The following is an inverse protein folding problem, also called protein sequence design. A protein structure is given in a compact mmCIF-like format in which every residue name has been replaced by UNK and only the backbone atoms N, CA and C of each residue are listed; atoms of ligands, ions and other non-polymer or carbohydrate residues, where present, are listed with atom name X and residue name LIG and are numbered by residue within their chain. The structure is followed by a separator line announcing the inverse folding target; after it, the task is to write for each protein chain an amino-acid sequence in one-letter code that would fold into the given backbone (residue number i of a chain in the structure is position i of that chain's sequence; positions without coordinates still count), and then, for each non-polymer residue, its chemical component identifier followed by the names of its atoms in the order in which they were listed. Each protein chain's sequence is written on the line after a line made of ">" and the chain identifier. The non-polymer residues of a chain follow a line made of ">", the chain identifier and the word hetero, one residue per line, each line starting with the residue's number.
data_IF_254722469963
#
_entry.id   IF_254722469963
#
_cell.length_a   1.000
_cell.length_b   1.000
_cell.length_c   1.000
_cell.angle_alpha   90.00
_cell.angle_beta   90.00
_cell.angle_gamma   90.00
#
_symmetry.space_group_name_H-M   'P 1'
#
loop_
_entity.id
_entity.type
_entity.pdbx_description
1 polymer ?
#
# COMPACT_ATOMS: atom_id res chain seq x y z
N UNK A 1 3.43 74.91 -9.77
CA UNK A 1 3.50 74.15 -10.94
C UNK A 1 3.71 72.26 -10.64
N UNK A 2 3.51 71.73 -10.38
CA UNK A 2 4.22 70.23 -10.13
C UNK A 2 3.45 69.63 -11.63
N UNK A 3 4.47 68.68 -12.29
CA UNK A 3 4.17 67.98 -13.69
C UNK A 3 3.84 66.95 -13.09
N UNK A 4 2.74 66.03 -13.05
CA UNK A 4 2.31 64.49 -13.06
C UNK A 4 3.03 63.84 -14.34
N UNK A 5 4.09 63.06 -13.74
CA UNK A 5 5.00 62.07 -14.46
C UNK A 5 4.18 60.76 -14.91
N UNK A 6 3.25 60.60 -15.93
CA UNK A 6 2.44 59.91 -15.79
C UNK A 6 3.42 58.76 -16.70
N UNK A 7 3.68 57.81 -15.95
CA UNK A 7 4.15 56.44 -16.62
C UNK A 7 3.20 55.38 -16.90
N UNK A 8 3.65 54.95 -18.46
CA UNK A 8 2.43 53.83 -18.86
C UNK A 8 2.27 52.78 -18.28
N UNK A 9 1.46 52.09 -17.60
CA UNK A 9 1.62 50.56 -17.07
C UNK A 9 1.11 49.92 -18.03
N UNK A 10 2.01 49.02 -18.59
CA UNK A 10 1.71 48.10 -19.36
C UNK A 10 1.57 46.73 -18.96
N UNK A 11 0.16 46.60 -18.50
CA UNK A 11 -0.66 45.67 -17.84
C UNK A 11 0.02 44.42 -18.79
N UNK A 12 0.40 43.44 -18.55
CA UNK A 12 0.51 42.10 -19.39
C UNK A 12 -0.58 41.67 -18.90
N UNK A 13 -1.39 41.17 -20.10
CA UNK A 13 -2.94 40.71 -19.77
C UNK A 13 -2.17 39.37 -19.65
N UNK A 14 -2.04 38.58 -18.32
CA UNK A 14 -2.15 37.15 -18.26
C UNK A 14 -3.50 36.67 -19.50
N UNK A 15 -3.43 35.65 -20.19
CA UNK A 15 -4.31 34.95 -20.39
C UNK A 15 -4.95 34.23 -18.99
N UNK A 16 -6.48 34.24 -19.85
CA UNK A 16 -7.29 33.45 -19.04
C UNK A 16 -7.23 31.82 -18.43
N UNK A 17 -6.40 31.22 -17.34
CA UNK A 17 -6.72 29.78 -17.07
C UNK A 17 -7.32 29.03 -17.86
N UNK A 18 -6.98 27.66 -18.04
CA UNK A 18 -7.51 27.01 -18.60
C UNK A 18 -8.73 26.16 -18.02
N UNK A 19 -9.81 26.07 -18.80
CA UNK A 19 -11.40 25.45 -18.87
C UNK A 19 -11.02 24.18 -18.19
N UNK A 20 -11.46 23.61 -17.02
CA UNK A 20 -10.97 22.10 -16.06
C UNK A 20 -12.15 21.24 -16.01
N UNK A 21 -13.49 22.08 -16.97
CA UNK A 21 -14.56 21.33 -16.89
C UNK A 21 -14.08 20.57 -18.94
N UNK A 22 -13.22 20.57 -19.29
CA UNK A 22 -12.79 19.85 -20.92
C UNK A 22 -12.13 18.78 -20.45
N UNK A 23 -12.29 17.64 -20.82
CA UNK A 23 -11.14 17.04 -20.71
C UNK A 23 -10.26 17.00 -21.63
N UNK A 24 -9.01 16.60 -21.48
CA UNK A 24 -7.77 16.81 -21.56
C UNK A 24 -7.73 15.77 -22.78
N UNK A 25 -7.27 15.80 -24.25
CA UNK A 25 -7.46 15.16 -25.27
C UNK A 25 -5.87 14.50 -25.80
N UNK A 26 -4.37 15.10 -25.03
CA UNK A 26 -2.92 14.72 -25.18
C UNK A 26 -2.36 14.25 -24.29
N UNK A 27 -1.05 14.06 -24.66
CA UNK A 27 -0.40 13.34 -23.79
C UNK A 27 -0.38 12.12 -22.98
N UNK A 28 -0.35 12.06 -21.92
CA UNK A 28 -0.55 10.79 -20.71
C UNK A 28 -2.19 10.71 -20.77
N UNK A 29 -2.89 11.89 -20.32
CA UNK A 29 -4.53 11.43 -20.72
C UNK A 29 -4.88 11.05 -21.72
N UNK A 30 -4.71 11.30 -22.63
CA UNK A 30 -5.13 10.26 -23.74
C UNK A 30 -5.14 8.62 -24.41
N UNK A 31 -3.52 8.85 -23.05
CA UNK A 31 -3.49 7.03 -23.35
C UNK A 31 -4.01 6.70 -21.92
N UNK A 32 -4.38 7.94 -20.63
CA UNK A 32 -4.90 7.25 -19.78
C UNK A 32 -6.34 6.48 -19.91
N UNK A 33 -7.00 7.61 -20.74
CA UNK A 33 -8.34 7.49 -21.01
C UNK A 33 -8.92 6.36 -22.22
N UNK A 34 -7.76 6.20 -23.26
CA UNK A 34 -7.88 4.80 -23.97
C UNK A 34 -7.84 3.36 -23.39
N UNK A 35 -6.96 3.56 -22.14
CA UNK A 35 -7.02 2.21 -21.23
C UNK A 35 -7.61 2.18 -20.40
N UNK A 36 -8.59 2.90 -20.20
CA UNK A 36 -9.39 3.14 -19.08
C UNK A 36 -11.13 2.72 -19.88
N UNK A 37 -10.90 2.94 -21.27
CA UNK A 37 -11.97 2.87 -22.12
C UNK A 37 -12.53 1.27 -21.99
N UNK A 38 -14.34 1.00 -21.49
CA UNK A 38 -14.57 -0.25 -20.93
C UNK A 38 -15.26 -0.08 -22.33
N UNK A 39 -15.27 -1.68 -22.84
CA UNK A 39 -16.17 -1.69 -24.28
C UNK A 39 -17.48 -1.54 -24.01
N UNK A 40 -17.84 -1.01 -24.68
CA UNK A 40 -18.95 -0.21 -25.46
C UNK A 40 -19.44 -1.72 -26.22
N UNK A 41 -20.54 -2.34 -25.90
CA UNK A 41 -21.29 -3.34 -27.09
C UNK A 41 -21.83 -2.92 -28.13
N UNK A 42 -21.62 -1.24 -28.43
CA UNK A 42 -22.28 -0.80 -29.50
C UNK A 42 -21.29 -1.32 -31.09
N UNK A 43 -21.80 -2.16 -31.93
CA UNK A 43 -21.83 -2.43 -33.27
C UNK A 43 -20.60 -1.40 -33.89
N UNK A 44 -21.47 -0.17 -33.88
CA UNK A 44 -20.98 0.81 -34.82
C UNK A 44 -19.32 1.55 -34.25
N UNK A 45 -18.90 1.26 -33.13
CA UNK A 45 -17.89 1.16 -32.82
C UNK A 45 -16.69 0.53 -32.60
N UNK A 46 -16.68 -0.56 -33.61
CA UNK A 46 -15.94 -1.86 -33.42
C UNK A 46 -14.59 -1.36 -34.08
N UNK A 47 -14.07 -0.21 -35.14
CA UNK A 47 -12.66 0.00 -35.95
C UNK A 47 -11.89 0.37 -35.10
N UNK A 48 -11.90 0.78 -33.79
CA UNK A 48 -10.41 0.64 -33.08
C UNK A 48 -10.03 -0.63 -31.75
N UNK A 49 -9.02 -1.62 -32.22
CA UNK A 49 -9.05 -2.19 -31.62
C UNK A 49 -8.46 -2.06 -30.25
N UNK A 50 -8.83 -2.79 -29.08
CA UNK A 50 -8.80 -2.32 -27.70
C UNK A 50 -7.40 -2.51 -27.22
N UNK A 51 -6.87 -1.46 -26.44
CA UNK A 51 -5.57 -1.69 -26.12
C UNK A 51 -5.61 -2.05 -24.72
N UNK A 52 -4.47 -3.14 -24.38
CA UNK A 52 -4.50 -3.69 -22.69
C UNK A 52 -3.27 -2.94 -22.15
N UNK A 53 -3.53 -2.89 -21.00
CA UNK A 53 -2.58 -1.83 -20.13
C UNK A 53 -1.30 -2.97 -19.97
N UNK A 54 -0.11 -2.41 -20.48
CA UNK A 54 1.49 -3.01 -20.60
C UNK A 54 1.37 -2.29 -19.43
N UNK A 55 3.19 -2.78 -18.62
CA UNK A 55 3.84 -1.83 -17.88
C UNK A 55 5.20 -2.98 -17.85
N UNK A 56 6.50 -2.38 -17.21
CA UNK A 56 7.38 -3.08 -17.72
C UNK A 56 7.38 -3.88 -16.13
N UNK A 57 8.06 -5.04 -16.21
CA UNK A 57 8.29 -5.44 -14.83
C UNK A 57 9.84 -5.11 -14.09
N UNK A 58 10.66 -4.44 -14.94
CA UNK A 58 11.89 -4.22 -14.31
C UNK A 58 12.75 -5.11 -13.81
N UNK A 59 13.04 -6.39 -13.70
CA UNK A 59 13.26 -7.62 -13.31
C UNK A 59 15.14 -6.55 -13.46
N UNK A 60 15.07 -6.88 -14.13
CA UNK A 60 17.54 -6.48 -14.04
C UNK A 60 16.99 -5.12 -12.72
N UNK A 61 16.69 -4.26 -12.89
CA UNK A 61 16.74 -3.40 -12.62
C UNK A 61 16.43 -3.71 -10.86
N UNK A 62 14.98 -4.23 -10.38
CA UNK A 62 15.27 -5.28 -8.88
C UNK A 62 15.85 -6.01 -8.44
N UNK A 63 16.61 -6.82 -9.32
CA UNK A 63 17.72 -7.38 -8.83
C UNK A 63 18.56 -6.84 -8.60
N UNK A 64 19.33 -5.49 -9.14
CA UNK A 64 20.16 -4.55 -9.02
C UNK A 64 20.16 -3.90 -7.93
N UNK A 65 18.95 -3.70 -6.86
CA UNK A 65 18.17 -3.15 -6.09
C UNK A 65 18.05 -4.03 -4.96
N UNK A 66 17.54 -4.97 -5.19
CA UNK A 66 17.90 -6.53 -3.94
C UNK A 66 19.38 -6.52 -3.62
N UNK A 67 20.21 -6.31 -4.56
CA UNK A 67 21.51 -6.47 -4.70
C UNK A 67 22.34 -5.61 -3.99
N UNK A 68 22.07 -4.41 -3.85
CA UNK A 68 22.78 -3.30 -3.42
C UNK A 68 22.05 -3.13 -1.77
N UNK A 69 21.07 -3.68 -1.56
CA UNK A 69 20.13 -3.41 -0.20
C UNK A 69 20.98 -4.62 0.06
N UNK A 70 21.45 -5.83 0.13
CA UNK A 70 21.89 -7.00 0.51
C UNK A 70 23.28 -6.61 1.01
N UNK A 71 24.40 -5.90 0.52
CA UNK A 71 25.36 -5.40 0.49
C UNK A 71 25.72 -4.31 1.14
N UNK A 72 25.13 -3.29 1.56
CA UNK A 72 24.44 -2.42 2.47
C UNK A 72 24.28 -3.51 3.71
N UNK A 73 23.28 -4.02 3.93
CA UNK A 73 23.20 -4.68 4.92
C UNK A 73 24.06 -5.82 5.68
N UNK A 74 24.86 -6.02 4.67
CA UNK A 74 26.30 -6.99 5.38
C UNK A 74 27.62 -5.93 5.60
N UNK A 75 27.94 -4.78 5.05
CA UNK A 75 28.40 -3.60 5.85
C UNK A 75 28.17 -3.48 6.98
N UNK A 76 26.59 -2.76 7.26
CA UNK A 76 26.33 -2.62 8.67
C UNK A 76 26.18 -3.76 9.97
N UNK A 77 26.03 -4.96 9.36
CA UNK A 77 26.78 -6.33 9.96
C UNK A 77 27.65 -6.38 10.50
N UNK A 78 28.82 -6.18 9.63
CA UNK A 78 30.41 -5.92 9.94
C UNK A 78 30.57 -5.05 10.73
N UNK A 79 30.07 -4.25 10.58
CA UNK A 79 29.87 -2.67 11.36
C UNK A 79 29.64 -3.42 12.95
N UNK A 80 28.07 -3.55 13.04
CA UNK A 80 27.83 -4.16 14.25
C UNK A 80 28.81 -5.03 14.99
N UNK A 81 29.03 -5.93 14.70
CA UNK A 81 29.73 -7.44 15.09
C UNK A 81 31.23 -6.67 15.59
N UNK A 82 32.04 -5.53 14.96
CA UNK A 82 33.06 -4.52 15.14
C UNK A 82 32.67 -3.79 16.66
N UNK A 83 31.44 -3.23 16.35
CA UNK A 83 31.74 -2.20 17.73
C UNK A 83 31.30 -3.06 18.84
N UNK A 84 30.79 -4.55 18.43
CA UNK A 84 30.37 -5.46 19.73
C UNK A 84 31.37 -6.08 20.01
N UNK A 85 32.45 -6.86 19.30
CA UNK A 85 33.71 -6.94 19.40
C UNK A 85 34.77 -6.02 20.55
N UNK A 86 34.39 -4.50 20.18
CA UNK A 86 35.09 -3.34 20.81
C UNK A 86 34.62 -3.26 22.18
N UNK A 87 33.26 -3.41 22.55
CA UNK A 87 32.54 -3.38 23.56
C UNK A 87 32.99 -4.55 24.47
N UNK A 88 32.85 -6.03 24.03
CA UNK A 88 33.51 -6.81 24.72
C UNK A 88 34.99 -6.54 25.52
N UNK A 89 35.91 -6.17 24.47
CA UNK A 89 37.38 -6.06 24.77
C UNK A 89 37.38 -5.21 26.08
N UNK A 90 36.25 -3.92 25.92
CA UNK A 90 36.30 -2.49 26.98
C UNK A 90 35.96 -3.02 28.37
N UNK A 91 35.17 -4.15 28.26
CA UNK A 91 34.60 -4.48 29.54
C UNK A 91 35.36 -5.02 30.63
N UNK A 92 35.10 -3.88 31.96
CA UNK A 92 35.72 -4.41 32.83
C UNK A 92 35.89 -5.87 33.46
N UNK A 93 34.80 -6.34 33.29
CA UNK A 93 34.19 -7.56 33.75
C UNK A 93 35.35 -9.18 32.95
N UNK A 94 35.97 -8.75 31.45
CA UNK A 94 36.28 -9.71 30.79
C UNK A 94 37.90 -9.82 31.40
N UNK A 95 38.33 -8.74 31.84
CA UNK A 95 39.67 -8.58 32.21
C UNK A 95 39.34 -9.74 33.80
N UNK A 96 38.69 -9.40 34.58
CA UNK A 96 38.85 -10.38 35.77
C UNK A 96 38.01 -11.30 35.81
N UNK A 97 37.63 -12.16 34.21
CA UNK A 97 37.26 -13.61 34.15
C UNK A 97 35.79 -13.25 34.87
N UNK A 98 34.97 -12.33 34.31
CA UNK A 98 33.73 -12.52 35.35
C UNK A 98 32.90 -11.89 33.77
N UNK A 99 31.86 -12.65 33.41
CA UNK A 99 30.82 -12.86 32.35
C UNK A 99 29.87 -11.74 33.02
N UNK A 100 29.68 -10.63 32.15
CA UNK A 100 28.57 -9.36 32.85
C UNK A 100 27.28 -9.99 32.17
N UNK A 101 26.29 -10.26 32.44
CA UNK A 101 25.51 -10.40 31.37
C UNK A 101 24.45 -9.20 30.49
N UNK A 102 24.54 -9.42 29.22
CA UNK A 102 23.74 -8.54 28.55
C UNK A 102 22.53 -8.06 29.05
N UNK A 103 22.39 -6.56 29.17
CA UNK A 103 21.21 -5.90 29.30
C UNK A 103 21.23 -4.22 28.66
N UNK A 104 19.95 -4.23 27.71
CA UNK A 104 19.74 -3.19 27.41
C UNK A 104 19.30 -2.04 27.84
N UNK A 105 18.99 -2.39 29.41
CA UNK A 105 18.30 -1.22 30.26
C UNK A 105 19.85 -0.73 31.14
N UNK A 106 20.58 -2.10 31.45
CA UNK A 106 21.67 -1.22 31.99
C UNK A 106 22.61 -0.83 30.92
N UNK A 107 22.41 -0.83 29.92
CA UNK A 107 23.30 -0.35 28.68
C UNK A 107 22.49 1.16 28.30
N UNK A 108 21.43 1.20 28.44
CA UNK A 108 20.59 2.87 28.04
C UNK A 108 21.03 3.41 29.13
N UNK A 109 21.29 3.07 30.53
CA UNK A 109 21.63 4.00 32.00
C UNK A 109 22.89 4.22 32.20
N UNK A 110 23.76 3.44 31.81
CA UNK A 110 25.49 2.86 32.50
C UNK A 110 26.10 3.20 31.26
N UNK A 111 25.92 2.77 29.75
CA UNK A 111 26.66 2.30 28.78
C UNK A 111 27.25 3.70 28.37
N UNK A 112 28.26 3.52 27.75
CA UNK A 112 28.84 4.57 27.06
C UNK A 112 29.06 4.95 25.23
N UNK A 113 29.69 5.89 24.86
CA UNK A 113 29.99 6.05 23.17
C UNK A 113 29.22 4.85 22.86
N UNK A 114 30.11 4.09 22.83
CA UNK A 114 30.21 2.18 21.90
C UNK A 114 28.84 1.99 22.17
N UNK A 115 28.23 2.08 22.82
CA UNK A 115 26.56 1.59 22.94
C UNK A 115 25.87 2.61 22.57
N UNK A 116 26.20 3.31 22.48
CA UNK A 116 25.21 4.86 21.95
C UNK A 116 25.34 4.12 20.27
N UNK A 117 26.21 4.22 19.67
CA UNK A 117 26.73 4.12 18.36
C UNK A 117 26.06 2.73 18.24
N UNK A 118 26.07 1.48 18.76
CA UNK A 118 25.64 0.60 18.11
C UNK A 118 24.18 0.52 18.36
N UNK A 119 23.52 1.32 19.43
CA UNK A 119 22.27 1.49 19.46
C UNK A 119 21.16 1.84 18.09
N UNK A 120 22.34 3.32 17.34
CA UNK A 120 21.92 3.56 16.56
C UNK A 120 21.87 3.09 15.13
N UNK A 121 22.99 2.06 14.67
CA UNK A 121 23.40 1.40 13.79
C UNK A 121 22.63 0.13 13.66
N UNK A 122 21.63 -0.62 15.05
CA UNK A 122 20.64 -1.50 15.14
C UNK A 122 19.87 -0.56 14.40
N UNK A 123 19.27 0.98 14.83
CA UNK A 123 18.08 1.20 14.21
C UNK A 123 18.24 1.51 12.43
N UNK A 124 19.74 1.70 12.09
CA UNK A 124 19.85 2.02 10.52
C UNK A 124 19.63 0.63 10.02
N UNK A 125 20.30 -0.90 10.69
CA UNK A 125 19.59 -2.04 10.07
C UNK A 125 18.47 -2.21 10.25
N UNK A 126 17.39 -2.39 11.24
CA UNK A 126 16.13 -2.21 11.13
C UNK A 126 15.45 -1.58 9.79
N UNK A 127 15.96 -0.15 9.59
CA UNK A 127 14.87 0.39 8.39
C UNK A 127 15.68 -0.40 7.08
N UNK A 128 17.00 -0.86 6.90
CA UNK A 128 17.44 -1.27 6.24
C UNK A 128 16.88 -2.71 5.72
N UNK A 129 16.64 -3.60 6.53
CA UNK A 129 16.20 -5.09 6.66
C UNK A 129 14.43 -4.50 6.17
N UNK A 130 14.03 -3.76 6.59
CA UNK A 130 12.44 -3.51 6.56
C UNK A 130 12.50 -3.13 4.44
N UNK A 131 13.09 -1.89 4.15
CA UNK A 131 13.79 -1.41 2.50
C UNK A 131 13.99 -2.89 1.98
N UNK A 132 14.62 -3.98 2.42
CA UNK A 132 14.73 -5.56 1.91
C UNK A 132 13.75 -6.34 1.50
N UNK A 133 13.29 -6.60 2.61
CA UNK A 133 11.99 -7.44 3.12
C UNK A 133 10.77 -6.93 1.80
N UNK A 134 10.56 -5.24 1.88
CA UNK A 134 9.54 -4.78 1.66
C UNK A 134 9.68 -4.80 -0.24
N UNK A 135 10.81 -4.29 -0.54
CA UNK A 135 11.12 -4.45 -1.98
C UNK A 135 11.21 -6.17 -2.52
N UNK A 136 11.73 -6.60 -1.87
CA UNK A 136 11.62 -8.32 -2.15
C UNK A 136 10.10 -9.21 -1.88
N UNK A 137 9.29 -8.68 -1.53
CA UNK A 137 8.17 -9.15 -1.65
C UNK A 137 7.07 -7.96 -2.76
N UNK A 138 7.34 -6.90 -2.67
CA UNK A 138 6.72 -6.81 -3.74
C UNK A 138 7.27 -7.23 -5.13
N UNK A 139 8.50 -7.07 -5.61
CA UNK A 139 8.69 -7.65 -6.61
C UNK A 139 7.96 -9.08 -6.78
N UNK A 140 8.24 -9.81 -5.83
CA UNK A 140 7.73 -11.84 -6.06
C UNK A 140 6.18 -11.70 -6.18
N UNK A 141 5.69 -10.39 -5.23
CA UNK A 141 4.21 -10.67 -5.39
C UNK A 141 3.57 -10.13 -7.01
N UNK A 142 4.64 -9.07 -7.88
CA UNK A 142 4.35 -8.57 -8.91
C UNK A 142 4.42 -9.87 -10.10
N UNK A 143 5.53 -10.72 -9.27
CA UNK A 143 5.73 -11.50 -10.44
C UNK A 143 4.89 -13.01 -10.29
N UNK A 144 4.57 -12.87 -9.43
CA UNK A 144 3.47 -14.43 -9.22
C UNK A 144 1.95 -13.82 -9.57
N UNK A 145 1.50 -12.70 -9.69
CA UNK A 145 0.19 -12.59 -9.64
C UNK A 145 0.02 -11.62 -11.18
N UNK A 146 1.09 -11.05 -11.63
CA UNK A 146 0.74 -10.67 -13.06
C UNK A 146 1.33 -11.27 -14.20
N UNK A 147 0.75 -11.73 -15.31
CA UNK A 147 0.76 -12.70 -16.56
C UNK A 147 1.90 -11.71 -17.28
N UNK A 148 2.78 -12.35 -18.18
CA UNK A 148 3.35 -11.54 -19.10
C UNK A 148 2.47 -11.45 -20.44
N UNK A 149 3.14 -9.96 -20.96
CA UNK A 149 2.10 -9.97 -22.13
C UNK A 149 1.87 -10.64 -23.32
N UNK A 150 0.92 -10.60 -23.53
CA UNK A 150 0.35 -11.22 -25.23
C UNK A 150 1.25 -10.85 -26.86
N UNK A 151 1.86 -11.82 -27.22
CA UNK A 151 2.78 -10.42 -28.46
C UNK A 151 1.63 -9.93 -29.27
N UNK A 152 0.56 -10.69 -29.54
CA UNK A 152 -0.43 -10.26 -30.58
C UNK A 152 -1.28 -8.02 -29.76
N UNK A 153 -1.27 -8.28 -28.19
CA UNK A 153 -1.42 -7.11 -27.60
C UNK A 153 -0.54 -6.52 -27.40
N UNK A 154 0.71 -6.67 -27.27
CA UNK A 154 1.51 -5.99 -27.61
C UNK A 154 1.39 -5.01 -28.87
N UNK A 155 1.29 -5.99 -30.49
CA UNK A 155 1.27 -5.13 -31.61
C UNK A 155 0.13 -4.69 -31.73
N UNK A 156 -0.82 -4.79 -31.38
CA UNK A 156 -2.32 -3.91 -31.23
C UNK A 156 -1.88 -2.14 -30.15
N UNK A 157 -1.51 -2.46 -29.03
CA UNK A 157 -0.33 -1.20 -28.58
C UNK A 157 0.27 -0.65 -29.39
N UNK A 158 1.26 -1.24 -29.83
CA UNK A 158 2.15 -0.04 -30.02
C UNK A 158 1.55 0.47 -31.66
N UNK A 159 0.62 -0.17 -32.40
CA UNK A 159 0.24 -0.18 -33.50
C UNK A 159 -0.83 1.45 -33.17
N UNK A 160 -1.18 1.64 -31.83
CA UNK A 160 -2.36 2.47 -31.70
C UNK A 160 -1.36 3.55 -30.91
N UNK A 161 -0.29 3.28 -30.91
CA UNK A 161 0.70 4.49 -30.10
C UNK A 161 1.37 5.15 -31.35
N UNK A 162 1.81 4.30 -32.58
CA UNK A 162 2.31 4.90 -33.59
C UNK A 162 0.96 6.01 -34.59
N UNK A 163 -0.26 5.88 -34.30
CA UNK A 163 -1.30 6.19 -35.37
C UNK A 163 -1.75 7.48 -34.22
N UNK A 164 -1.77 7.32 -32.98
CA UNK A 164 -2.15 8.11 -32.16
C UNK A 164 -0.05 9.36 -31.66
N UNK A 165 0.10 9.06 -31.64
CA UNK A 165 1.47 9.68 -31.00
C UNK A 165 1.40 10.63 -30.02
N UNK A 166 0.55 10.18 -28.49
CA UNK A 166 0.08 10.94 -28.20
C UNK A 166 1.51 10.99 -26.57
N UNK A 167 2.82 10.57 -26.79
CA UNK A 167 3.08 10.72 -25.89
C UNK A 167 4.75 10.38 -27.05
N UNK A 168 6.33 10.87 -26.19
CA UNK A 168 7.18 11.23 -26.89
C UNK A 168 7.77 9.66 -27.32
N UNK A 169 8.44 9.49 -28.39
CA UNK A 169 9.11 8.71 -28.83
C UNK A 169 9.77 7.40 -27.76
N UNK A 170 10.90 8.38 -27.46
CA UNK A 170 11.61 7.87 -26.51
C UNK A 170 11.07 6.90 -25.18
N UNK A 171 9.69 7.83 -24.89
CA UNK A 171 9.10 7.28 -23.75
C UNK A 171 8.27 6.23 -24.31
N UNK A 172 7.93 5.67 -25.34
CA UNK A 172 7.10 4.85 -26.21
C UNK A 172 7.79 3.26 -26.04
N UNK A 173 9.56 3.49 -26.18
CA UNK A 173 10.42 2.75 -26.52
C UNK A 173 10.09 1.23 -25.36
N UNK A 174 9.46 1.71 -24.12
CA UNK A 174 9.10 0.36 -23.22
C UNK A 174 8.36 -1.03 -24.09
N UNK A 175 7.99 -0.64 -25.22
CA UNK A 175 6.78 -1.37 -26.13
C UNK A 175 8.13 -2.54 -26.49
N UNK A 176 8.85 -2.26 -26.87
CA UNK A 176 9.95 -2.81 -27.73
C UNK A 176 10.63 -3.89 -26.65
N UNK A 177 10.68 -3.94 -25.38
CA UNK A 177 11.46 -4.55 -24.67
C UNK A 177 10.20 -6.01 -24.09
N UNK A 178 9.64 -6.71 -24.96
CA UNK A 178 8.52 -8.06 -24.86
C UNK A 178 8.85 -9.15 -23.75
N UNK A 179 10.17 -9.36 -22.98
CA UNK A 179 10.07 -10.14 -22.60
C UNK A 179 10.12 -9.13 -20.95
N UNK A 180 10.32 -8.04 -20.77
CA UNK A 180 9.74 -7.25 -19.66
C UNK A 180 8.73 -6.75 -19.27
N UNK A 181 7.27 -7.17 -20.54
CA UNK A 181 6.25 -6.28 -20.17
C UNK A 181 5.20 -6.97 -19.10
N UNK A 182 4.56 -6.84 -18.10
CA UNK A 182 3.39 -7.19 -17.89
C UNK A 182 1.61 -6.67 -18.08
N UNK A 183 1.32 -7.56 -18.52
CA UNK A 183 -0.60 -7.40 -18.14
C UNK A 183 -1.16 -7.18 -16.88
N UNK A 184 -2.05 -6.42 -16.91
CA UNK A 184 -2.91 -6.15 -15.82
C UNK A 184 -4.25 -6.59 -15.95
N UNK A 185 -4.29 -7.20 -17.32
CA UNK A 185 -6.11 -8.05 -17.25
C UNK A 185 -6.35 -8.93 -17.13
N UNK A 186 -5.31 -10.02 -16.13
CA UNK A 186 -5.18 -11.18 -16.55
C UNK A 186 -6.20 -12.02 -15.02
N UNK A 187 -6.63 -11.38 -14.60
CA UNK A 187 -7.78 -12.00 -13.39
C UNK A 187 -9.13 -11.64 -12.97
N UNK A 188 -9.55 -10.77 -14.11
CA UNK A 188 -11.48 -10.41 -14.25
C UNK A 188 -11.73 -11.89 -14.55
N UNK A 189 -11.44 -13.01 -15.03
CA UNK A 189 -11.84 -14.41 -15.89
C UNK A 189 -11.72 -15.84 -14.68
N UNK A 190 -11.03 -15.54 -13.73
CA UNK A 190 -10.71 -17.19 -13.33
C UNK A 190 -11.01 -17.32 -12.17
N UNK A 191 -11.23 -16.19 -11.10
CA UNK A 191 -11.85 -16.23 -10.08
C UNK A 191 -12.72 -16.69 -9.60
N UNK A 192 -14.03 -17.06 -10.41
CA UNK A 192 -14.86 -17.57 -10.14
C UNK A 192 -14.93 -19.66 -9.84
N UNK A 193 -13.82 -19.99 -9.57
CA UNK A 193 -13.84 -21.63 -8.62
C UNK A 193 -12.67 -21.71 -8.13
N UNK A 194 -12.27 -21.33 -6.87
CA UNK A 194 -11.45 -22.26 -6.06
C UNK A 194 -11.53 -21.61 -4.83
N UNK A 195 -12.14 -21.77 -3.73
CA UNK A 195 -12.14 -21.38 -2.36
C UNK A 195 -11.16 -22.15 -1.60
N UNK A 196 -10.40 -21.12 -0.84
CA UNK A 196 -9.51 -21.97 0.69
C UNK A 196 -8.06 -21.94 0.06
N UNK A 197 -7.29 -20.80 0.20
CA UNK A 197 -5.95 -20.69 0.48
C UNK A 197 -5.88 -19.64 1.81
N UNK A 198 -6.18 -20.40 3.03
CA UNK A 198 -5.77 -19.11 4.26
C UNK A 198 -4.40 -18.61 4.26
N UNK A 199 -4.23 -17.35 4.52
CA UNK A 199 -2.52 -16.63 4.67
C UNK A 199 -2.98 -15.66 5.83
N UNK A 200 -3.42 -15.84 6.96
CA UNK A 200 -2.75 -15.59 8.15
C UNK A 200 -1.84 -14.24 7.80
N UNK A 201 -1.81 -13.09 7.71
CA UNK A 201 -0.87 -11.60 7.99
C UNK A 201 -1.08 -11.25 9.07
N UNK A 202 -0.38 -11.30 10.29
CA UNK A 202 -0.72 -10.35 11.42
C UNK A 202 0.60 -9.06 11.22
N UNK A 203 0.54 -7.60 11.36
CA UNK A 203 1.31 -6.81 11.50
C UNK A 203 1.53 -5.85 10.83
N UNK A 204 1.03 -4.31 10.65
CA UNK A 204 1.41 -3.34 10.52
C UNK A 204 0.63 -2.28 9.92
N UNK A 205 -0.47 -1.84 9.97
CA UNK A 205 -0.63 -0.12 10.17
C UNK A 205 -1.03 0.35 8.83
N UNK A 206 -1.96 0.42 8.33
CA UNK A 206 -2.77 1.98 7.73
C UNK A 206 -3.76 1.29 6.21
N UNK A 207 -4.51 1.90 6.29
CA UNK A 207 -5.46 1.93 5.06
C UNK A 207 -6.69 1.72 5.88
N UNK A 208 -7.46 2.76 6.11
CA UNK A 208 -8.90 2.69 6.49
C UNK A 208 -10.16 2.39 4.44
N UNK A 209 -10.09 1.66 4.02
CA UNK A 209 -10.61 1.48 2.55
C UNK A 209 -10.99 0.08 2.79
N UNK A 210 -12.31 -0.69 2.65
CA UNK A 210 -12.78 -2.02 1.99
C UNK A 210 -13.56 -2.49 2.98
N UNK A 211 -14.59 -1.39 3.89
CA UNK A 211 -15.50 -1.86 4.24
C UNK A 211 -17.28 -2.47 3.32
N UNK A 212 -17.08 -3.53 2.50
CA UNK A 212 -17.69 -4.60 1.61
C UNK A 212 -17.46 -5.66 1.43
N UNK A 213 -18.36 -6.83 1.27
CA UNK A 213 -18.10 -8.06 1.07
C UNK A 213 -17.38 -9.13 2.10
N UNK A 214 -18.38 -9.15 3.15
CA UNK A 214 -18.39 -10.79 3.86
C UNK A 214 -19.03 -10.98 5.39
N UNK A 215 -20.40 -11.20 4.72
CA UNK A 215 -21.02 -11.76 6.21
C UNK A 215 -20.20 -12.81 7.03
N UNK A 216 -19.53 -13.50 6.97
CA UNK A 216 -18.58 -14.11 7.82
C UNK A 216 -17.73 -13.73 8.96
N UNK A 217 -16.69 -12.56 8.55
CA UNK A 217 -15.68 -11.68 9.67
C UNK A 217 -16.59 -10.88 10.49
N UNK A 218 -18.23 -10.41 10.32
CA UNK A 218 -18.91 -9.75 11.15
C UNK A 218 -19.04 -10.34 13.07
N UNK A 219 -19.01 -11.70 13.24
CA UNK A 219 -19.13 -12.09 14.08
C UNK A 219 -17.42 -12.17 15.72
N UNK A 220 -16.53 -11.87 14.93
CA UNK A 220 -15.60 -11.80 16.29
C UNK A 220 -14.91 -10.25 16.16
N UNK A 221 -15.14 -9.61 15.14
CA UNK A 221 -14.88 -7.99 15.21
C UNK A 221 -15.87 -7.23 16.20
N UNK A 222 -16.95 -7.54 16.15
CA UNK A 222 -17.89 -7.11 17.05
C UNK A 222 -17.85 -7.52 18.71
N UNK A 223 -17.35 -8.35 18.68
CA UNK A 223 -16.76 -8.98 20.11
C UNK A 223 -15.57 -8.03 20.25
N UNK A 224 -14.44 -7.93 20.08
CA UNK A 224 -13.11 -7.45 19.85
C UNK A 224 -13.04 -6.32 20.56
N UNK A 225 -14.72 -4.88 19.91
CA UNK A 225 -14.57 -4.10 19.50
C UNK A 225 -14.84 -3.40 21.27
N UNK A 226 -15.56 -3.72 21.82
CA UNK A 226 -15.91 -3.78 23.38
C UNK A 226 -15.10 -3.57 23.81
N UNK A 227 -14.04 -4.68 24.68
CA UNK A 227 -12.83 -5.14 25.13
C UNK A 227 -12.38 -4.52 24.59
N UNK A 228 -11.47 -3.71 23.69
CA UNK A 228 -10.53 -2.69 22.85
C UNK A 228 -10.93 -1.30 23.83
N UNK A 229 -11.76 -1.28 23.53
CA UNK A 229 -12.77 -0.01 24.72
C UNK A 229 -12.04 0.34 25.70
N UNK A 230 -12.44 -1.00 26.15
CA UNK A 230 -12.40 -0.95 27.76
C UNK A 230 -10.86 -0.58 28.43
N UNK A 231 -9.74 -1.18 27.74
CA UNK A 231 -8.62 -0.77 27.90
C UNK A 231 -8.15 0.34 27.70
N UNK A 232 -9.01 1.32 26.79
CA UNK A 232 -8.26 2.69 26.63
C UNK A 232 -8.70 4.15 27.19
N UNK A 233 -9.96 4.36 28.42
CA UNK A 233 -10.54 4.83 28.63
C UNK A 233 -10.77 4.97 30.39
N UNK A 234 -10.09 5.51 31.21
CA UNK A 234 -10.44 5.64 32.67
C UNK A 234 -11.39 5.78 32.72
N UNK A 235 -12.36 6.29 32.30
CA UNK A 235 -13.86 6.42 32.36
C UNK A 235 -14.93 6.09 32.77
N UNK A 236 -15.78 5.63 33.59
CA UNK A 236 -17.07 4.56 33.63
C UNK A 236 -18.05 5.15 32.71
N UNK A 237 -18.43 7.04 32.23
CA UNK A 237 -19.43 6.92 31.70
C UNK A 237 -19.04 6.86 30.23
N UNK A 238 -17.52 7.16 29.67
CA UNK A 238 -17.40 7.10 28.50
C UNK A 238 -17.68 5.37 28.08
N UNK A 239 -17.59 4.55 28.50
CA UNK A 239 -17.82 2.84 29.01
C UNK A 239 -19.40 2.84 28.77
N UNK A 240 -19.88 3.39 29.24
CA UNK A 240 -21.64 3.17 29.50
C UNK A 240 -21.72 3.47 27.71
N UNK A 241 -21.68 4.79 27.33
CA UNK A 241 -21.71 5.43 26.45
C UNK A 241 -21.54 4.65 24.97
N UNK A 242 -20.35 4.07 24.93
CA UNK A 242 -19.57 3.08 23.90
C UNK A 242 -20.67 1.52 23.73
N UNK A 243 -21.05 1.42 24.59
CA UNK A 243 -21.51 -0.15 24.98
C UNK A 243 -23.25 0.64 24.41
N UNK A 244 -23.90 1.64 24.65
CA UNK A 244 -24.91 1.95 24.03
C UNK A 244 -24.80 2.10 22.96
N UNK A 245 -23.68 2.86 22.27
CA UNK A 245 -24.07 3.08 20.55
C UNK A 245 -23.79 1.88 20.00
N UNK A 246 -22.23 0.86 20.48
CA UNK A 246 -22.45 -0.57 19.41
C UNK A 246 -23.87 -1.26 19.84
N UNK A 247 -24.47 -1.80 20.91
CA UNK A 247 -25.57 -1.93 20.60
C UNK A 247 -26.68 -1.33 20.20
N UNK A 248 -27.05 -0.21 20.13
CA UNK A 248 -27.53 0.38 18.80
C UNK A 248 -27.57 -0.07 17.40
N UNK A 249 -26.36 -0.11 16.93
CA UNK A 249 -25.95 -0.15 15.76
C UNK A 249 -25.90 -1.83 15.42
N UNK A 250 -26.05 -2.90 16.61
CA UNK A 250 -25.99 -4.14 16.59
C UNK A 250 -27.79 -4.26 16.45
N UNK A 251 -28.46 -3.95 16.54
CA UNK A 251 -29.74 -3.78 17.03
C UNK A 251 -30.27 -2.98 15.53
N UNK A 252 -29.28 -2.04 14.83
CA UNK A 252 -30.20 -1.47 14.06
C UNK A 252 -29.74 -2.33 12.52
N UNK A 253 -28.69 -3.59 12.54
CA UNK A 253 -28.04 -3.96 11.50
C UNK A 253 -29.02 -5.35 11.77
N UNK A 254 -29.47 -5.84 13.10
CA UNK A 254 -30.49 -6.84 12.62
C UNK A 254 -31.82 -6.63 12.24
N UNK A 255 -32.39 -5.91 12.79
CA UNK A 255 -33.23 -4.80 12.28
C UNK A 255 -33.39 -4.76 10.50
N UNK A 256 -32.70 -4.57 10.13
CA UNK A 256 -32.36 -3.96 8.56
C UNK A 256 -32.24 -4.88 7.79
N UNK A 257 -32.23 -6.24 7.80
CA UNK A 257 -31.61 -7.58 7.38
C UNK A 257 -33.00 -8.14 7.16
N UNK A 258 -33.80 -8.12 5.85
CA UNK A 258 -35.77 -8.23 6.17
C UNK A 258 -35.04 -9.77 6.08
N UNK A 259 -34.26 -10.89 6.16
CA UNK A 259 -34.76 -12.02 5.42
C UNK A 259 -34.41 -12.59 7.14
N UNK A 260 -34.04 -12.19 8.05
CA UNK A 260 -33.88 -12.66 8.89
C UNK A 260 -35.61 -12.68 10.25
N UNK A 261 -36.38 -11.26 10.41
CA UNK A 261 -37.67 -11.30 10.63
C UNK A 261 -38.81 -12.18 10.52
N UNK A 262 -37.94 -13.23 8.91
CA UNK A 262 -39.05 -14.41 8.21
C UNK A 262 -39.34 -15.66 9.27
N UNK A 263 -38.09 -15.62 9.99
CA UNK A 263 -37.87 -17.20 10.79
C UNK A 263 -38.29 -17.48 12.26
N UNK A 264 -38.23 -16.20 13.01
CA UNK A 264 -38.71 -16.37 14.62
C UNK A 264 -39.80 -14.94 14.60
N UNK A 265 -41.23 -15.26 15.13
CA UNK A 265 -42.02 -13.72 16.08
C UNK A 265 -41.30 -13.16 16.89
N UNK A 266 -41.44 -12.09 16.76
CA UNK A 266 -40.84 -10.80 18.00
C UNK A 266 -41.00 -11.06 19.41
N UNK A 267 -41.64 -12.06 19.64
CA UNK A 267 -42.01 -12.54 21.27
C UNK A 267 -40.68 -13.71 21.48
N UNK A 268 -40.43 -14.45 20.41
CA UNK A 268 -39.20 -15.35 21.21
C UNK A 268 -37.60 -14.56 20.82
N UNK A 269 -37.56 -13.42 20.32
CA UNK A 269 -36.66 -12.51 20.65
C UNK A 269 -36.96 -11.97 21.90
N UNK A 270 -37.71 -11.68 22.44
CA UNK A 270 -37.98 -11.06 23.41
C UNK A 270 -37.59 -12.09 25.04
N UNK A 271 -37.78 -13.14 24.34
CA UNK A 271 -37.66 -14.20 25.56
C UNK A 271 -35.43 -14.42 25.35
N UNK A 272 -35.42 -14.53 24.15
CA UNK A 272 -33.61 -14.94 24.12
C UNK A 272 -32.91 -13.73 24.42
N UNK A 273 -33.48 -12.41 24.42
CA UNK A 273 -32.80 -11.32 24.95
C UNK A 273 -32.85 -11.08 26.49
N UNK A 274 -34.06 -12.26 26.90
CA UNK A 274 -34.04 -12.24 28.77
C UNK A 274 -33.84 -12.88 29.45
N UNK A 275 -33.09 -13.70 28.70
CA UNK A 275 -31.76 -14.98 29.59
C UNK A 275 -30.44 -14.31 30.06
#
# INVERSE_FOLDING_TARGET
>A
MAAAVQLPQHYQQYPPGPDLSKKTVIGYELVADKLTEVPKDDYESRTETRVVPMYRKFERLNHRVLLHLQDEISELEEELRYLDECIAQQSPSVQLGHIQPASRRAETRHGGEMHHRRTLLLGNIYTKLGQYNSALSSFSTMKKNLAPADPSEIRAYHKWMQKHAPIEQTETRFLEHKDDLLNLSGRNQTDSESTTATATATGGVGGVAGLAQSAVIGLPLILVLPLMAFALIPGLLGRLFIIGVVGAVEVAVVTSSVELMGFMTVKEWLYAASM
#
